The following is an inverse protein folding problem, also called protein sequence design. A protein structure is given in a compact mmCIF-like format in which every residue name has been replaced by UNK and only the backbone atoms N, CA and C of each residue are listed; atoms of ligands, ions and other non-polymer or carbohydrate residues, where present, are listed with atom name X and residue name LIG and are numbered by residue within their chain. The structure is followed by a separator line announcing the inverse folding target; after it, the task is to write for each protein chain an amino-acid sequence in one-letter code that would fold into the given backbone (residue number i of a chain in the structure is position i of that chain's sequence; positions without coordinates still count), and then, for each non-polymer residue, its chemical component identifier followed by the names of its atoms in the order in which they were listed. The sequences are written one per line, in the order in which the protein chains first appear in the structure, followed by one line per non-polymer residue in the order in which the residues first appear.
data_IF_049835725771
#
_entry.id   IF_049835725771
#
_cell.length_a   1.000
_cell.length_b   1.000
_cell.length_c   1.000
_cell.angle_alpha   90.00
_cell.angle_beta   90.00
_cell.angle_gamma   90.00
#
_symmetry.space_group_name_H-M   'P 1'
#
loop_
_entity.id
_entity.type
_entity.pdbx_description
1 polymer ?
#
# COMPACT_ATOMS: atom_id res chain seq x y z
N UNK A 1 -2.70 1.13 4.24
CA UNK A 1 -3.21 1.71 2.62
C UNK A 1 -3.66 2.98 2.70
N UNK A 2 -3.32 4.03 1.69
CA UNK A 2 -4.01 4.95 1.56
C UNK A 2 -5.38 5.15 1.19
N UNK A 3 -6.22 6.45 0.93
CA UNK A 3 -7.20 6.64 0.68
C UNK A 3 -7.52 6.08 -0.59
N UNK A 4 -8.80 6.12 -1.10
CA UNK A 4 -9.18 5.52 -2.85
C UNK A 4 -8.67 4.96 -3.49
N UNK A 5 -7.93 3.57 -2.95
CA UNK A 5 -7.26 2.52 -3.40
C UNK A 5 -8.52 1.77 -3.51
N UNK A 6 -8.16 0.76 -5.00
CA UNK A 6 -8.81 -0.07 -5.42
C UNK A 6 -8.41 -1.40 -5.55
N UNK A 7 -8.70 -2.75 -4.72
CA UNK A 7 -8.06 -3.48 -4.62
C UNK A 7 -8.85 -4.63 -5.23
N UNK A 8 -8.55 -5.29 -6.44
CA UNK A 8 -9.12 -7.24 -6.87
C UNK A 8 -8.89 -7.77 -5.52
N UNK A 9 -9.72 -8.60 -6.23
CA UNK A 9 -10.08 -10.12 -5.53
C UNK A 9 -8.29 -11.06 -5.46
N UNK A 10 -8.53 -11.81 -3.73
CA UNK A 10 -7.28 -12.41 -4.13
C UNK A 10 -5.69 -11.91 -4.16
N UNK A 11 -5.55 -10.47 -3.48
CA UNK A 11 -4.49 -9.83 -3.10
C UNK A 11 -3.98 -10.65 -1.71
N UNK A 12 -2.97 -10.93 -2.15
CA UNK A 12 -2.02 -11.38 -0.80
C UNK A 12 -0.85 -10.82 -0.48
N UNK A 13 -0.16 -11.20 0.35
CA UNK A 13 1.33 -10.48 1.01
C UNK A 13 1.79 -12.01 1.34
N UNK A 14 3.14 -12.17 0.72
CA UNK A 14 3.87 -13.48 0.82
C UNK A 14 5.09 -12.64 2.24
N UNK A 15 5.39 -14.54 2.84
CA UNK A 15 6.06 -14.49 3.87
C UNK A 15 7.49 -14.45 3.15
N UNK A 16 8.39 -14.48 4.43
CA UNK A 16 9.87 -14.57 4.04
C UNK A 16 10.17 -15.25 5.16
N UNK A 17 11.67 -15.85 4.89
CA UNK A 17 12.64 -16.56 5.47
C UNK A 17 13.70 -16.37 5.06
N UNK A 18 15.06 -16.77 6.29
CA UNK A 18 16.05 -16.50 6.51
C UNK A 18 16.67 -17.19 5.22
N UNK A 19 17.20 -16.73 4.13
CA UNK A 19 18.28 -17.57 3.10
C UNK A 19 19.32 -17.90 2.95
N UNK A 20 19.67 -16.84 3.96
CA UNK A 20 20.98 -16.91 4.17
C UNK A 20 22.13 -17.35 5.76
N UNK A 21 20.84 -17.75 6.24
CA UNK A 21 21.05 -18.73 7.48
C UNK A 21 21.69 -20.29 7.50
N UNK A 22 22.09 -20.90 7.76
CA UNK A 22 22.61 -22.77 8.00
C UNK A 22 20.84 -23.50 7.36
N UNK A 23 19.31 -22.76 8.14
CA UNK A 23 18.47 -23.51 7.56
C UNK A 23 17.20 -22.47 7.52
N UNK A 24 16.66 -22.46 6.48
CA UNK A 24 15.28 -21.59 6.02
C UNK A 24 14.08 -21.69 6.73
N UNK A 25 14.22 -22.65 7.68
CA UNK A 25 13.42 -23.93 8.77
C UNK A 25 13.42 -22.93 9.66
N UNK A 26 12.09 -22.53 10.16
CA UNK A 26 11.26 -22.04 11.35
C UNK A 26 11.69 -22.03 12.72
N UNK A 27 12.23 -23.41 12.77
CA UNK A 27 13.13 -23.63 14.02
C UNK A 27 14.21 -23.17 14.38
N UNK A 28 14.88 -22.31 13.63
CA UNK A 28 16.37 -21.28 14.17
C UNK A 28 15.64 -20.21 14.40
N UNK A 29 14.59 -19.24 13.96
CA UNK A 29 14.10 -17.82 14.65
C UNK A 29 11.95 -18.06 14.99
N UNK A 30 11.53 -19.04 15.09
CA UNK A 30 10.33 -19.06 15.76
C UNK A 30 9.71 -20.13 16.92
N UNK A 31 9.26 -19.43 17.95
CA UNK A 31 9.40 -20.15 19.31
C UNK A 31 8.31 -21.18 19.46
N UNK A 32 7.48 -21.69 17.79
CA UNK A 32 6.92 -23.19 18.53
C UNK A 32 6.78 -24.59 18.52
N UNK A 33 8.53 -24.92 18.60
CA UNK A 33 9.18 -26.02 18.97
C UNK A 33 8.81 -26.14 20.78
N UNK A 34 8.41 -27.20 21.08
CA UNK A 34 8.87 -27.47 22.82
C UNK A 34 9.56 -27.87 22.95
N UNK A 35 10.47 -28.42 24.13
CA UNK A 35 11.25 -29.47 24.92
C UNK A 35 10.30 -31.12 24.15
N UNK A 36 11.68 -31.79 24.05
CA UNK A 36 13.09 -31.32 24.01
C UNK A 36 13.84 -30.89 22.41
N UNK A 37 12.71 -30.80 21.50
CA UNK A 37 13.30 -30.48 20.20
C UNK A 37 13.29 -28.68 20.41
N UNK A 38 12.99 -28.27 20.88
CA UNK A 38 14.22 -26.99 21.59
C UNK A 38 14.56 -26.72 22.36
N UNK A 39 16.24 -27.12 22.23
CA UNK A 39 17.29 -26.83 22.80
C UNK A 39 18.30 -25.82 22.68
N UNK A 40 18.10 -24.74 22.01
CA UNK A 40 18.87 -23.65 22.07
C UNK A 40 17.67 -22.01 21.83
N UNK A 41 18.00 -21.07 22.19
CA UNK A 41 17.42 -20.03 22.04
C UNK A 41 17.79 -19.82 20.46
N UNK A 42 16.64 -18.75 20.00
CA UNK A 42 16.25 -19.28 18.48
C UNK A 42 16.44 -17.37 18.11
N UNK A 43 16.76 -17.13 17.11
CA UNK A 43 17.37 -15.42 16.59
C UNK A 43 15.71 -15.00 16.17
N UNK A 44 15.67 -13.53 15.95
CA UNK A 44 14.92 -12.81 15.37
C UNK A 44 14.87 -12.87 13.92
N UNK A 45 13.74 -13.18 13.31
CA UNK A 45 13.17 -12.58 12.06
C UNK A 45 12.20 -12.45 11.87
N UNK A 46 11.94 -11.49 10.89
CA UNK A 46 10.56 -10.41 10.33
C UNK A 46 10.08 -11.47 9.28
N UNK A 47 9.52 -12.80 9.87
CA UNK A 47 8.94 -13.34 8.31
C UNK A 47 7.54 -12.79 7.96
N UNK A 48 7.10 -11.68 8.32
CA UNK A 48 5.94 -11.17 7.88
C UNK A 48 6.23 -9.51 8.53
N UNK A 49 6.85 -8.08 7.46
CA UNK A 49 7.10 -7.19 7.57
C UNK A 49 5.42 -6.49 7.01
N UNK A 50 5.08 -5.68 7.57
CA UNK A 50 3.55 -4.84 7.01
C UNK A 50 4.45 -4.32 5.09
N UNK A 51 3.25 -4.88 4.80
CA UNK A 51 3.43 -3.85 2.66
C UNK A 51 2.23 -2.47 3.01
N UNK A 52 3.40 -1.53 2.79
CA UNK A 52 2.97 -0.39 2.69
C UNK A 52 1.52 0.00 1.36
N UNK A 53 0.59 0.94 1.35
CA UNK A 53 0.08 1.19 -0.04
C UNK A 53 -0.38 2.57 -0.07
N UNK A 54 0.27 3.24 -0.77
CA UNK A 54 -0.29 4.72 -0.82
C UNK A 54 -1.56 4.82 -1.20
N UNK A 55 -1.92 6.33 -1.41
CA UNK A 55 -3.45 6.91 -1.78
C UNK A 55 -3.75 6.21 -3.40
N UNK A 56 -4.67 6.45 -3.67
CA UNK A 56 -5.45 6.21 -5.54
C UNK A 56 -4.48 5.05 -5.94
N UNK A 57 -4.08 3.76 -5.17
CA UNK A 57 -3.33 3.00 -5.83
C UNK A 57 -4.77 1.84 -6.48
N UNK A 58 -3.97 1.13 -7.28
CA UNK A 58 -5.10 0.45 -8.34
C UNK A 58 -4.13 -0.93 -8.20
N UNK A 59 -4.72 -1.89 -7.45
CA UNK A 59 -4.06 -3.36 -7.23
C UNK A 59 -5.14 -4.34 -7.87
N UNK A 60 -4.79 -4.70 -9.18
CA UNK A 60 -5.44 -6.22 -9.71
C UNK A 60 -5.47 -7.01 -9.39
N UNK A 61 -6.54 -8.08 -9.37
CA UNK A 61 -7.12 -9.57 -8.97
C UNK A 61 -5.43 -10.32 -8.84
N UNK A 62 -5.76 -10.78 -8.12
CA UNK A 62 -4.58 -12.17 -7.78
C UNK A 62 -2.76 -11.48 -8.00
N UNK A 63 -3.30 -10.68 -7.11
CA UNK A 63 -1.53 -10.20 -7.03
C UNK A 63 -0.38 -10.09 -5.66
N UNK A 64 0.52 -10.94 -5.68
CA UNK A 64 1.25 -11.19 -5.26
C UNK A 64 2.10 -10.34 -4.24
N UNK A 65 2.38 -9.75 -3.36
CA UNK A 65 3.32 -8.63 -2.74
C UNK A 65 4.20 -9.47 -1.34
N UNK A 66 5.52 -8.99 -1.85
CA UNK A 66 6.72 -9.50 -0.98
C UNK A 66 6.40 -8.69 0.13
N UNK A 67 7.02 -9.50 1.47
CA UNK A 67 6.75 -9.11 2.34
C UNK A 67 7.44 -7.15 2.90
N UNK A 68 7.33 -6.16 3.08
CA UNK A 68 7.88 -4.95 3.36
C UNK A 68 7.56 -4.26 2.56
N UNK A 69 7.36 -4.02 1.23
CA UNK A 69 7.74 -3.18 0.37
C UNK A 69 6.46 -1.99 0.25
N UNK A 70 6.80 -1.21 -0.42
CA UNK A 70 6.20 0.34 -0.45
C UNK A 70 5.82 0.31 -2.46
N UNK A 71 4.08 0.46 -1.94
CA UNK A 71 3.77 1.05 -3.38
C UNK A 71 3.04 2.25 -2.83
N UNK A 72 4.00 3.41 -3.86
CA UNK A 72 3.56 4.41 -3.91
C UNK A 72 2.26 4.93 -3.98
N UNK A 73 2.10 6.14 -4.16
CA UNK A 73 0.65 6.75 -4.45
C UNK A 73 0.52 6.97 -6.15
N UNK A 74 -0.68 6.44 -6.63
CA UNK A 74 -1.50 6.46 -7.61
C UNK A 74 -0.34 5.34 -8.24
N UNK A 75 0.31 4.48 -8.10
CA UNK A 75 0.52 2.98 -8.83
C UNK A 75 -0.39 2.70 -9.26
N UNK A 76 0.06 1.43 -9.94
CA UNK A 76 -1.24 0.20 -11.06
C UNK A 76 0.01 -0.81 -11.35
N UNK A 77 -0.77 -2.20 -10.08
CA UNK A 77 -0.56 -3.23 -9.99
C UNK A 77 -1.27 -3.75 -11.30
N UNK A 78 -0.80 -4.83 -11.97
CA UNK A 78 -1.65 -5.55 -12.85
C UNK A 78 -1.63 -6.94 -12.44
N UNK A 79 -3.21 -7.40 -13.28
CA UNK A 79 -3.26 -8.50 -12.22
C UNK A 79 -2.52 -9.35 -12.69
N UNK A 80 -2.23 -10.81 -11.78
CA UNK A 80 -1.55 -11.75 -11.31
C UNK A 80 0.07 -11.21 -11.12
N UNK A 81 0.25 -10.30 -11.08
CA UNK A 81 1.42 -9.71 -10.39
C UNK A 81 2.32 -10.32 -9.47
N UNK A 82 3.30 -10.80 -9.38
CA UNK A 82 4.71 -10.95 -7.86
C UNK A 82 5.32 -9.85 -8.02
N UNK A 83 4.69 -9.11 -7.24
CA UNK A 83 5.72 -7.37 -6.87
C UNK A 83 6.68 -7.44 -5.32
N UNK A 84 7.92 -7.49 -6.48
CA UNK A 84 8.87 -7.94 -5.19
C UNK A 84 10.08 -6.57 -4.97
N UNK A 85 9.33 -5.56 -5.33
CA UNK A 85 10.39 -4.51 -5.10
C UNK A 85 9.73 -3.51 -4.66
N UNK A 86 10.04 -2.40 -4.34
CA UNK A 86 8.85 -0.87 -4.21
C UNK A 86 8.69 -0.76 -5.74
N UNK A 87 7.39 0.10 -5.43
CA UNK A 87 6.88 0.79 -6.54
C UNK A 87 6.96 2.33 -6.60
N UNK A 88 7.42 3.15 -7.37
CA UNK A 88 7.28 3.94 -7.55
C UNK A 88 6.19 4.79 -7.60
N UNK A 89 5.99 5.81 -7.17
CA UNK A 89 4.50 6.81 -7.53
C UNK A 89 4.01 6.72 -8.65
N UNK A 90 2.29 6.80 -9.55
CA UNK A 90 2.16 6.73 -10.38
C UNK A 90 2.88 5.76 -11.43
N UNK A 91 3.49 4.60 -11.28
CA UNK A 91 4.14 3.93 -12.04
C UNK A 91 2.95 2.63 -12.02
N UNK A 92 3.21 2.02 -13.92
CA UNK A 92 2.28 1.11 -13.60
C UNK A 92 3.41 -0.42 -14.06
N UNK A 93 2.90 -1.02 -13.03
CA UNK A 93 3.96 -2.46 -12.95
C UNK A 93 2.94 -3.46 -13.66
N UNK A 94 3.88 -4.75 -13.64
CA UNK A 94 2.45 -6.39 -13.92
C UNK A 94 3.84 -6.90 -14.04
N UNK A 95 3.64 -8.26 -14.42
CA UNK A 95 4.40 -9.90 -14.91
C UNK A 95 4.93 -10.51 -13.49
N UNK A 96 5.42 -11.20 -13.74
CA UNK A 96 6.56 -12.77 -12.59
C UNK A 96 7.66 -12.65 -13.32
N UNK A 97 8.50 -12.05 -12.18
CA UNK A 97 8.71 -10.63 -11.41
C UNK A 97 8.19 -9.24 -12.16
N UNK A 98 7.30 -8.37 -11.21
CA UNK A 98 6.71 -7.55 -11.86
C UNK A 98 8.01 -6.45 -12.39
N UNK A 99 7.78 -5.81 -13.21
CA UNK A 99 8.81 -4.83 -14.12
C UNK A 99 7.91 -3.90 -14.20
N UNK A 100 8.36 -2.48 -14.11
CA UNK A 100 7.99 -1.22 -14.96
C UNK A 100 7.56 -1.43 -16.33
N UNK A 101 5.97 -1.21 -16.65
CA UNK A 101 5.40 -1.27 -18.32
C UNK A 101 5.13 0.22 -18.64
N UNK A 102 5.40 1.22 -17.65
CA UNK A 102 5.31 2.66 -17.71
C UNK A 102 5.21 3.96 -16.67
N UNK A 103 5.21 5.00 -17.14
CA UNK A 103 4.14 5.91 -15.51
C UNK A 103 3.24 5.89 -16.27
N UNK A 104 2.19 6.45 -15.24
CA UNK A 104 0.60 6.49 -15.71
C UNK A 104 0.28 7.90 -16.63
N UNK A 105 1.44 9.19 -15.99
CA UNK A 105 1.79 10.27 -15.95
C UNK A 105 3.20 10.79 -16.92
N UNK A 106 3.12 11.95 -17.08
CA UNK A 106 4.28 12.45 -17.40
C UNK A 106 4.86 13.64 -16.41
N UNK A 107 6.11 13.49 -16.07
CA UNK A 107 7.08 13.33 -14.89
C UNK A 107 6.12 15.11 -14.16
N UNK A 108 6.16 16.25 -15.40
CA UNK A 108 5.75 17.66 -15.09
C UNK A 108 4.35 17.15 -14.18
N UNK A 109 3.75 16.33 -14.68
CA UNK A 109 2.18 15.86 -13.91
C UNK A 109 1.97 15.19 -12.54
N UNK A 110 3.20 14.59 -12.44
CA UNK A 110 2.96 13.64 -11.61
C UNK A 110 3.69 14.79 -10.29
N UNK A 111 4.84 15.09 -10.53
CA UNK A 111 5.42 16.47 -9.17
C UNK A 111 4.39 17.23 -8.87
N UNK A 112 3.18 17.95 -9.59
CA UNK A 112 2.21 18.77 -9.29
C UNK A 112 1.09 18.26 -8.67
N UNK A 113 0.87 16.79 -8.89
CA UNK A 113 -0.18 16.35 -8.14
C UNK A 113 0.31 15.64 -6.64
N UNK A 114 1.47 15.22 -6.81
CA UNK A 114 2.24 15.33 -5.61
C UNK A 114 2.51 16.49 -4.33
N UNK A 115 2.58 17.30 -5.19
CA UNK A 115 2.99 18.81 -4.29
C UNK A 115 1.34 19.37 -3.87
N UNK A 116 0.10 18.72 -4.65
CA UNK A 116 -1.25 19.19 -4.14
C UNK A 116 -1.94 18.00 -4.44
N UNK A 117 -1.82 17.17 -3.57
CA UNK A 117 -2.66 15.83 -4.24
C UNK A 117 -4.37 15.99 -3.85
N UNK A 118 -5.19 15.55 -4.64
CA UNK A 118 -5.99 15.74 -4.36
C UNK A 118 -7.05 15.18 -3.24
N UNK A 119 -6.70 13.71 -3.14
CA UNK A 119 -7.36 12.71 -1.92
C UNK A 119 -7.10 13.49 -0.82
N UNK A 120 -5.62 14.73 -0.43
CA UNK A 120 -5.83 15.31 0.85
C UNK A 120 -7.09 16.63 1.11
N UNK A 121 -7.70 16.59 0.23
CA UNK A 121 -8.57 18.37 0.09
C UNK A 121 -9.94 17.47 0.11
N UNK A 122 -11.18 18.94 0.51
CA UNK A 122 -12.41 18.14 0.52
C UNK A 122 -12.80 18.95 -0.84
N UNK A 123 -13.21 17.87 -1.61
CA UNK A 123 -13.57 18.15 -3.17
C UNK A 123 -15.46 18.47 -3.18
N UNK A 124 -15.78 18.44 -1.98
CA UNK A 124 -17.47 18.30 -1.84
C UNK A 124 -18.11 19.33 -2.85
N UNK A 125 -17.01 20.96 -2.78
CA UNK A 125 -17.54 21.86 -3.18
C UNK A 125 -16.79 22.06 -4.58
N UNK A 126 -16.11 21.25 -5.20
CA UNK A 126 -15.03 21.31 -6.44
C UNK A 126 -15.64 20.34 -7.08
N UNK A 127 -16.19 20.68 -8.54
CA UNK A 127 -16.44 19.63 -9.61
C UNK A 127 -14.75 19.72 -10.68
N UNK A 128 -13.98 18.13 -10.56
CA UNK A 128 -13.48 18.43 -11.37
C UNK A 128 -13.41 17.28 -12.15
N UNK A 129 -12.99 17.74 -13.56
CA UNK A 129 -13.16 16.73 -14.78
C UNK A 129 -12.24 15.77 -14.56
N UNK A 130 -12.43 14.29 -13.99
CA UNK A 130 -11.49 13.51 -13.80
C UNK A 130 -10.78 13.04 -15.39
N UNK A 131 -11.90 12.94 -16.50
CA UNK A 131 -11.18 12.44 -17.84
C UNK A 131 -10.14 14.01 -18.52
N UNK A 132 -10.00 14.65 -17.59
CA UNK A 132 -8.67 15.74 -18.61
C UNK A 132 -8.06 15.85 -16.83
N UNK A 133 -6.44 15.36 -16.87
CA UNK A 133 -6.01 14.83 -15.60
C UNK A 133 -5.29 16.45 -15.25
N UNK A 134 -4.53 17.03 -16.32
CA UNK A 134 -3.61 18.79 -16.28
C UNK A 134 -4.73 19.43 -15.71
N UNK A 135 -5.98 19.83 -16.62
CA UNK A 135 -6.86 20.61 -16.03
C UNK A 135 -7.93 20.21 -14.61
N UNK A 136 -7.76 19.24 -14.51
CA UNK A 136 -8.46 18.75 -13.21
C UNK A 136 -7.30 19.27 -12.04
N UNK A 137 -6.12 19.33 -12.61
CA UNK A 137 -4.71 19.85 -11.91
C UNK A 137 -4.97 21.05 -11.23
N UNK A 138 -4.56 21.73 -12.62
CA UNK A 138 -4.89 23.51 -12.44
C UNK A 138 -5.87 23.82 -11.53
N UNK A 139 -7.32 23.45 -12.11
CA UNK A 139 -8.63 23.99 -10.98
C UNK A 139 -8.38 23.53 -9.43
N UNK A 140 -7.65 22.42 -9.16
CA UNK A 140 -7.12 22.14 -7.73
C UNK A 140 -6.52 22.65 -7.36
N UNK A 141 -5.63 23.47 -7.92
CA UNK A 141 -4.34 24.29 -7.56
C UNK A 141 -5.05 25.49 -7.50
N UNK A 142 -5.84 26.09 -8.62
CA UNK A 142 -6.45 27.05 -8.20
C UNK A 142 -7.47 27.39 -7.13
N UNK A 143 -8.04 26.61 -6.45
CA UNK A 143 -9.13 26.64 -6.19
C UNK A 143 -8.13 26.27 -4.34
N UNK A 144 -7.36 25.43 -4.01
CA UNK A 144 -6.24 25.67 -3.22
C UNK A 144 -5.51 27.30 -2.76
N UNK A 145 -5.06 27.48 -3.84
CA UNK A 145 -4.18 28.84 -4.21
C UNK A 145 -5.59 30.08 -3.19
N UNK A 146 -6.67 29.62 -3.90
CA UNK A 146 -8.24 31.11 -3.33
C UNK A 146 -8.48 30.03 -2.10
N UNK A 147 -7.29 29.34 -1.34
CA UNK A 147 -8.33 29.66 -0.05
C UNK A 147 -9.35 28.62 -0.05
N UNK A 148 -10.42 28.40 -1.36
CA UNK A 148 -11.63 27.99 -1.22
C UNK A 148 -11.95 26.36 -1.03
N UNK A 149 -10.73 25.98 -1.11
CA UNK A 149 -10.86 24.32 -0.21
C UNK A 149 -10.30 24.62 1.37
N UNK A 150 -10.69 23.22 2.17
CA UNK A 150 -10.26 22.85 3.48
C UNK A 150 -9.79 21.07 3.11
N UNK A 151 -8.71 21.40 4.28
CA UNK A 151 -8.28 19.87 4.18
C UNK A 151 -8.81 18.71 4.57
N UNK A 152 -8.83 17.73 3.96
CA UNK A 152 -9.18 16.40 4.49
C UNK A 152 -9.37 15.55 5.14
N UNK A 153 -9.24 14.82 6.57
CA UNK A 153 -8.62 14.44 7.21
C UNK A 153 -9.99 13.69 8.43
N UNK A 154 -10.64 12.61 7.11
CA UNK A 154 -11.78 11.21 7.98
C UNK A 154 -10.84 10.72 8.87
N UNK A 155 -9.74 10.97 9.53
CA UNK A 155 -8.78 9.61 10.02
C UNK A 155 -8.95 8.31 9.37
N UNK A 156 -8.70 7.01 9.94
CA UNK A 156 -8.10 6.07 9.41
C UNK A 156 -9.38 4.77 10.58
N UNK A 157 -9.50 3.70 9.89
CA UNK A 157 -10.18 2.88 10.57
C UNK A 157 -9.36 1.57 10.21
N UNK A 158 -9.23 0.57 11.33
CA UNK A 158 -8.46 -0.86 11.28
C UNK A 158 -9.33 -1.92 10.33
N UNK A 159 -9.47 -2.94 9.62
CA UNK A 159 -9.78 -3.47 9.31
C UNK A 159 -9.38 -4.82 9.72
N UNK A 160 -9.94 -5.45 10.74
CA UNK A 160 -9.58 -6.68 11.01
C UNK A 160 -10.70 -7.68 10.51
N UNK A 161 -9.95 -8.87 10.21
CA UNK A 161 -11.15 -10.35 10.09
C UNK A 161 -11.70 -11.08 10.97
N UNK A 162 -11.64 -9.89 11.74
CA UNK A 162 -12.70 -10.39 13.58
C UNK A 162 -13.94 -9.39 13.99
N UNK A 163 -15.01 -9.73 13.87
CA UNK A 163 -16.29 -8.60 14.30
C UNK A 163 -15.83 -7.37 14.41
N UNK A 164 -16.23 -6.35 13.53
CA UNK A 164 -16.09 -5.06 13.97
C UNK A 164 -16.24 -4.32 15.37
N UNK A 165 -15.41 -3.44 16.16
CA UNK A 165 -15.48 -3.05 17.38
C UNK A 165 -16.50 -1.93 17.13
N UNK A 166 -17.47 -1.40 17.62
CA UNK A 166 -18.47 -0.53 17.51
C UNK A 166 -17.80 0.77 16.83
N UNK A 167 -18.97 1.20 16.03
CA UNK A 167 -18.21 2.55 14.80
C UNK A 167 -18.09 3.79 15.88
N UNK A 168 -16.93 3.87 15.31
CA UNK A 168 -16.52 5.74 16.10
C UNK A 168 -15.75 5.57 16.85
N UNK A 169 -14.20 4.34 16.83
CA UNK A 169 -13.03 4.57 17.82
C UNK A 169 -11.70 4.65 16.66
N UNK A 170 -10.76 5.12 17.06
CA UNK A 170 -9.46 5.05 16.24
C UNK A 170 -8.97 4.20 16.90
N UNK A 171 -8.63 3.44 16.41
CA UNK A 171 -7.24 1.99 16.97
C UNK A 171 -6.42 1.61 16.56
N UNK A 172 -5.23 1.79 16.82
CA UNK A 172 -3.94 1.74 15.52
C UNK A 172 -3.95 0.36 15.02
N UNK A 173 -3.50 0.64 13.71
CA UNK A 173 -3.39 -0.37 12.39
C UNK A 173 -1.98 -1.13 12.73
N UNK A 174 -2.28 -2.54 13.68
CA UNK A 174 -1.47 -3.41 13.93
C UNK A 174 -1.53 -4.73 12.96
N UNK A 175 -0.98 -5.05 12.14
CA UNK A 175 -0.92 -6.38 11.50
C UNK A 175 -0.52 -7.25 12.83
N UNK A 176 -1.14 -7.85 12.84
CA UNK A 176 -0.89 -9.67 13.56
C UNK A 176 -0.76 -10.70 12.54
N UNK A 177 0.63 -11.48 12.42
CA UNK A 177 0.73 -12.61 11.75
C UNK A 177 -0.06 -13.32 12.46
N UNK A 178 -1.25 -14.29 12.00
CA UNK A 178 -1.63 -15.75 12.47
C UNK A 178 -1.34 -16.70 11.54
#
# INVERSE_FOLDING_TARGET
MGRYCSIGDGVQTLSDHPADWFTTHMLAYAPNFPAPYRHQSVGQFPSHSPVTIGNDVWIGSRVSLKSGITIGDGAVIGAGAIVTRDVAPFTVVGGVPARVIRQRFPDALVERIRACPWWDWDLRTLALDWQRPEAAQSMLEEAVAAGSLSRWNPGWRLLDRGEPPAEGQPAPLVFLPG
#
